data_IF_045546351378
#
_entry.id   IF_045546351378
#
_cell.length_a   1.000
_cell.length_b   1.000
_cell.length_c   1.000
_cell.angle_alpha   90.00
_cell.angle_beta   90.00
_cell.angle_gamma   90.00
#
_symmetry.space_group_name_H-M   'P 1'
#
loop_
_entity.id
_entity.type
_entity.pdbx_description
1 polymer ?
#
# COMPACT_ATOMS: atom_id res chain seq x y z
N UNK A 1 -0.78 7.34 20.58
CA UNK A 1 -2.10 7.56 19.70
C UNK A 1 -2.05 6.36 18.74
N UNK A 2 -3.93 6.28 19.20
CA UNK A 2 -3.93 4.84 18.63
C UNK A 2 -4.32 5.57 16.65
N UNK A 3 -4.08 4.94 16.19
CA UNK A 3 -3.69 5.46 14.64
C UNK A 3 -5.49 4.53 14.33
N UNK A 4 -6.19 5.46 13.92
CA UNK A 4 -7.98 5.39 13.79
C UNK A 4 -7.79 4.54 12.21
N UNK A 5 -7.66 3.06 12.25
CA UNK A 5 -7.79 2.00 11.28
C UNK A 5 -9.18 1.74 10.32
N UNK A 6 -10.36 2.80 10.52
CA UNK A 6 -11.20 3.53 10.24
C UNK A 6 -10.99 4.04 8.57
N UNK A 7 -9.60 4.11 8.50
CA UNK A 7 -8.72 5.22 7.61
C UNK A 7 -8.12 4.06 6.53
N UNK A 8 -8.00 3.03 6.86
CA UNK A 8 -7.11 1.86 6.26
C UNK A 8 -8.11 1.24 5.39
N UNK A 9 -7.20 1.21 3.77
CA UNK A 9 -8.09 0.33 2.95
C UNK A 9 -8.25 -0.91 3.89
N UNK A 10 -9.72 -1.46 3.34
CA UNK A 10 -10.31 -2.43 3.98
C UNK A 10 -9.49 -3.65 3.97
N UNK A 11 -8.98 -4.15 3.21
CA UNK A 11 -8.21 -5.55 3.28
C UNK A 11 -6.84 -5.62 4.49
N UNK A 12 -6.21 -3.95 4.38
CA UNK A 12 -5.00 -3.74 5.32
C UNK A 12 -6.07 -3.96 7.08
N UNK A 13 -7.42 -3.04 6.91
CA UNK A 13 -7.88 -3.08 8.37
C UNK A 13 -8.11 -4.24 8.77
N UNK A 14 -8.36 -5.76 7.74
CA UNK A 14 -8.89 -6.74 8.12
C UNK A 14 -7.29 -7.58 8.57
N UNK A 15 -5.86 -7.45 7.69
CA UNK A 15 -4.41 -7.66 8.77
C UNK A 15 -3.80 -7.11 9.75
N UNK A 16 -4.62 -6.02 9.82
CA UNK A 16 -4.45 -5.14 11.22
C UNK A 16 -5.03 -6.00 11.94
N UNK A 17 -6.60 -5.84 12.00
CA UNK A 17 -7.60 -6.60 13.02
C UNK A 17 -7.63 -8.10 13.52
N UNK A 18 -6.75 -9.01 12.52
CA UNK A 18 -6.39 -10.20 12.71
C UNK A 18 -5.07 -10.41 13.17
N UNK A 19 -3.73 -9.88 12.80
CA UNK A 19 -2.37 -10.38 12.43
C UNK A 19 -1.53 -9.48 13.41
N UNK A 20 -2.31 -8.05 13.04
CA UNK A 20 -1.55 -7.27 13.57
C UNK A 20 -2.13 -6.15 14.59
N UNK A 21 -2.79 -6.65 15.20
CA UNK A 21 -3.43 -5.56 16.71
C UNK A 21 -2.73 -4.35 17.36
N UNK A 22 -1.97 -5.38 18.17
CA UNK A 22 -0.50 -4.47 18.76
C UNK A 22 0.78 -4.21 17.81
N UNK A 23 0.63 -4.57 16.67
CA UNK A 23 2.43 -3.98 16.07
C UNK A 23 1.83 -2.87 15.43
N UNK A 24 2.00 -1.54 16.45
CA UNK A 24 1.95 -0.27 15.52
C UNK A 24 3.36 0.06 14.53
N UNK A 25 4.21 -0.11 14.52
CA UNK A 25 5.07 -0.21 13.52
C UNK A 25 4.28 -0.60 11.16
N UNK A 26 3.66 -1.49 12.13
CA UNK A 26 2.88 -2.04 10.75
C UNK A 26 1.41 -1.84 9.98
N UNK A 27 0.94 -0.85 11.78
CA UNK A 27 -0.24 -0.13 11.50
C UNK A 27 0.17 0.90 11.01
N UNK A 28 1.40 1.86 11.33
CA UNK A 28 1.73 2.84 10.69
C UNK A 28 2.34 3.11 8.78
N UNK A 29 2.63 1.50 8.76
CA UNK A 29 3.15 1.60 7.27
C UNK A 29 2.53 1.42 6.34
N UNK A 30 1.12 0.44 7.11
CA UNK A 30 -0.15 0.49 5.92
C UNK A 30 -1.04 1.72 5.86
N UNK A 31 -0.75 2.73 6.94
CA UNK A 31 -2.26 3.80 6.90
C UNK A 31 -0.43 4.81 5.64
N UNK A 32 0.14 4.59 5.96
CA UNK A 32 1.67 5.60 5.13
C UNK A 32 1.29 5.10 3.36
N UNK A 33 1.22 3.58 3.05
CA UNK A 33 0.57 3.25 1.97
C UNK A 33 -0.93 3.43 1.68
N UNK A 34 -1.57 3.89 2.39
CA UNK A 34 -2.93 4.25 2.13
C UNK A 34 -2.62 6.19 1.79
N UNK A 35 -2.26 6.09 2.49
CA UNK A 35 -2.03 8.04 2.32
C UNK A 35 -1.70 8.15 0.98
N UNK A 36 -0.16 7.42 0.62
CA UNK A 36 0.55 7.48 -0.32
C UNK A 36 -0.36 7.51 -2.11
N UNK A 37 -0.74 6.37 -1.80
CA UNK A 37 -1.93 6.38 -2.79
C UNK A 37 -3.24 6.85 -3.30
N UNK A 38 -4.08 7.36 -1.84
CA UNK A 38 -5.23 8.51 -1.75
C UNK A 38 -4.43 9.75 -2.38
N UNK A 39 -3.59 10.16 -1.56
CA UNK A 39 -3.56 11.53 -1.58
C UNK A 39 -2.27 12.17 -2.83
N UNK A 40 -1.82 11.62 -3.33
CA UNK A 40 -0.13 11.48 -4.04
C UNK A 40 -0.43 11.43 -5.70
N UNK A 41 -1.12 10.52 -5.83
CA UNK A 41 -1.52 10.03 -7.00
C UNK A 41 -2.34 10.45 -8.26
N UNK A 42 -2.78 11.83 -7.62
CA UNK A 42 -4.34 11.89 -8.80
C UNK A 42 -3.52 12.89 -9.76
N UNK A 43 -4.66 12.36 -10.79
CA UNK A 43 -3.68 12.93 -12.70
C UNK A 43 -3.56 14.44 -12.90
N UNK A 44 -3.69 15.74 -11.87
CA UNK A 44 -4.14 16.98 -12.31
C UNK A 44 -3.31 17.13 -11.75
N UNK A 45 -2.56 17.24 -10.31
CA UNK A 45 -1.68 17.81 -9.73
C UNK A 45 0.12 17.06 -9.36
N UNK A 46 0.53 16.75 -10.71
CA UNK A 46 1.69 16.32 -9.94
C UNK A 46 2.93 17.07 -9.34
N UNK A 47 2.49 18.37 -9.65
CA UNK A 47 3.29 19.31 -8.93
C UNK A 47 3.01 19.93 -7.45
N UNK A 48 2.27 19.51 -6.84
CA UNK A 48 1.60 19.39 -5.70
C UNK A 48 1.44 18.54 -5.40
N UNK A 49 1.75 16.80 -5.52
CA UNK A 49 1.88 15.87 -5.44
C UNK A 49 3.24 15.72 -4.62
N UNK A 50 4.44 16.26 -5.92
CA UNK A 50 5.87 16.32 -5.41
C UNK A 50 6.03 17.06 -4.09
N UNK A 51 5.49 18.29 -3.93
CA UNK A 51 5.41 19.28 -3.11
C UNK A 51 4.84 18.96 -1.95
N UNK A 52 4.13 18.17 -1.90
CA UNK A 52 3.49 17.42 -0.45
C UNK A 52 4.13 16.15 -0.08
N UNK A 53 5.22 15.25 -0.91
CA UNK A 53 5.60 14.03 -1.20
C UNK A 53 7.67 14.91 -0.61
N UNK A 54 8.14 15.85 -0.53
CA UNK A 54 8.81 16.83 -0.58
C UNK A 54 8.74 17.07 1.23
N UNK A 55 7.60 17.56 1.40
CA UNK A 55 7.16 17.68 3.17
C UNK A 55 6.93 16.88 3.81
N UNK A 56 6.57 15.76 3.68
CA UNK A 56 6.51 14.17 4.20
C UNK A 56 7.73 13.80 4.22
N UNK A 57 8.83 14.00 3.39
CA UNK A 57 10.22 13.81 3.44
C UNK A 57 11.03 14.48 4.32
N UNK A 58 10.63 16.22 4.34
CA UNK A 58 11.22 16.78 5.65
C UNK A 58 10.91 17.00 6.92
N UNK A 59 9.67 15.87 7.16
CA UNK A 59 8.65 15.83 8.08
C UNK A 59 9.38 14.36 8.94
N UNK A 60 9.66 13.52 8.10
CA UNK A 60 10.64 12.32 8.63
C UNK A 60 12.06 12.72 8.50
N UNK A 61 12.55 13.19 7.98
CA UNK A 61 14.20 13.55 8.17
C UNK A 61 14.70 14.66 9.30
N UNK A 62 13.40 15.28 10.03
CA UNK A 62 13.28 15.68 11.24
C UNK A 62 12.65 15.46 11.95
N UNK A 63 12.39 14.76 13.09
CA UNK A 63 11.48 13.88 13.67
C UNK A 63 10.94 15.02 14.92
N UNK A 64 12.07 16.07 15.68
CA UNK A 64 11.78 16.75 16.46
C UNK A 64 11.34 17.97 15.71
N UNK A 65 10.36 18.21 15.06
CA UNK A 65 9.80 18.83 13.95
C UNK A 65 8.17 18.14 13.15
N UNK A 66 8.03 17.14 13.39
CA UNK A 66 6.86 16.97 12.94
C UNK A 66 5.59 16.59 13.34
N UNK A 67 4.66 17.40 12.41
CA UNK A 67 3.70 17.84 12.34
C UNK A 67 2.24 16.85 12.83
N UNK A 68 1.49 17.34 13.82
CA UNK A 68 0.40 16.29 14.56
C UNK A 68 -0.04 15.66 13.36
N UNK A 69 -0.62 15.72 12.22
CA UNK A 69 -1.36 14.75 11.18
C UNK A 69 -0.48 13.75 10.65
N UNK A 70 1.05 13.63 11.24
CA UNK A 70 1.89 12.81 10.79
C UNK A 70 2.41 12.26 12.04
N UNK A 71 1.41 12.25 13.29
CA UNK A 71 2.18 11.10 14.02
C UNK A 71 2.22 10.38 14.33
N UNK A 72 1.23 9.34 13.26
CA UNK A 72 1.32 8.11 12.97
C UNK A 72 2.62 7.30 12.81
N UNK A 73 3.42 8.23 12.20
CA UNK A 73 4.58 7.89 11.45
C UNK A 73 5.34 7.55 12.83
N UNK A 74 5.62 8.49 13.75
CA UNK A 74 6.60 8.34 15.11
C UNK A 74 7.46 7.03 15.58
N UNK A 75 6.38 5.79 15.44
CA UNK A 75 6.93 4.44 15.40
C UNK A 75 8.01 4.15 14.52
N UNK A 76 7.56 4.63 13.14
CA UNK A 76 8.55 4.44 12.15
C UNK A 76 9.85 4.77 11.97
N UNK A 77 10.08 6.06 12.46
CA UNK A 77 11.01 7.13 12.51
C UNK A 77 12.06 7.00 13.79
N UNK A 78 11.31 6.48 15.08
CA UNK A 78 12.40 6.33 16.18
C UNK A 78 13.06 5.39 15.82
N UNK A 79 13.00 4.55 15.30
CA UNK A 79 13.81 3.50 14.79
C UNK A 79 14.63 4.03 13.53
N UNK A 80 16.10 3.80 13.60
CA UNK A 80 17.03 4.46 12.65
C UNK A 80 17.03 3.21 11.81
N UNK A 81 16.52 1.75 11.62
CA UNK A 81 16.66 0.90 10.78
C UNK A 81 15.31 1.42 9.93
N UNK A 82 14.61 1.43 10.84
CA UNK A 82 13.07 1.44 9.53
C UNK A 82 12.98 2.96 9.18
N UNK A 83 13.56 3.76 9.55
CA UNK A 83 13.80 5.28 9.10
C UNK A 83 14.37 5.16 7.86
N UNK A 84 15.10 4.49 8.04
CA UNK A 84 16.26 4.18 6.64
C UNK A 84 15.65 3.62 5.28
N UNK A 85 14.81 2.46 5.49
CA UNK A 85 13.91 2.20 4.12
C UNK A 85 12.83 3.30 4.40
N UNK A 86 12.07 3.51 5.31
CA UNK A 86 10.88 4.39 4.84
C UNK A 86 11.35 5.47 4.05
N UNK A 87 12.49 6.70 4.60
CA UNK A 87 13.27 7.14 3.25
C UNK A 87 13.53 6.65 2.10
N UNK A 88 13.79 5.35 1.81
CA UNK A 88 14.08 4.72 0.37
C UNK A 88 13.05 4.49 -0.02
N UNK A 89 11.22 4.14 0.95
CA UNK A 89 9.82 4.07 0.54
C UNK A 89 9.50 5.10 -0.53
N UNK A 90 9.83 6.36 0.50
CA UNK A 90 9.13 7.72 -0.38
C UNK A 90 9.47 7.61 -1.76
N UNK A 91 11.62 7.55 -1.63
CA UNK A 91 12.14 7.71 -2.77
C UNK A 91 11.78 7.27 -4.37
N UNK A 92 11.32 5.65 -4.17
CA UNK A 92 10.86 4.95 -4.84
C UNK A 92 9.12 5.08 -5.42
N UNK A 93 8.31 5.55 -4.51
CA UNK A 93 7.30 6.54 -5.15
C UNK A 93 7.14 7.56 -5.26
N UNK A 94 8.29 8.33 -5.08
CA UNK A 94 8.57 9.44 -6.18
C UNK A 94 8.47 8.94 -7.57
N UNK A 95 9.43 8.02 -8.12
CA UNK A 95 9.38 7.77 -9.17
C UNK A 95 7.50 6.60 -10.01
N UNK A 96 7.01 6.79 -9.00
CA UNK A 96 5.92 6.01 -9.24
C UNK A 96 4.82 6.77 -9.64
N UNK A 97 4.56 8.16 -9.00
CA UNK A 97 3.46 8.98 -8.81
C UNK A 97 3.25 9.45 -10.28
N UNK A 98 4.61 9.52 -11.10
CA UNK A 98 4.52 10.05 -13.26
C UNK A 98 4.04 8.96 -13.58
N UNK A 99 2.77 8.62 -13.83
CA UNK A 99 2.45 7.47 -14.28
C UNK A 99 2.60 7.81 -16.15
N UNK A 100 3.37 8.83 -16.71
CA UNK A 100 3.63 8.75 -18.34
C UNK A 100 5.01 8.59 -18.43
N UNK A 101 5.99 8.09 -17.86
CA UNK A 101 6.87 7.06 -17.68
C UNK A 101 6.43 5.60 -17.63
N UNK A 102 5.69 4.72 -18.34
CA UNK A 102 4.85 3.60 -18.35
C UNK A 102 6.11 2.39 -18.22
N UNK A 103 7.03 2.75 -18.90
CA UNK A 103 8.27 1.48 -18.95
C UNK A 103 9.07 1.16 -17.56
N UNK A 104 9.06 2.40 -16.42
CA UNK A 104 9.72 2.16 -15.22
C UNK A 104 8.92 1.65 -14.24
N UNK A 105 7.14 1.71 -14.42
CA UNK A 105 6.30 1.58 -13.30
C UNK A 105 6.46 0.48 -12.98
N UNK A 106 6.41 -0.47 -12.85
CA UNK A 106 6.48 -2.04 -12.49
C UNK A 106 8.10 -2.19 -11.67
N UNK A 107 8.72 -1.64 -12.54
CA UNK A 107 10.48 -1.50 -11.65
C UNK A 107 10.39 -0.52 -10.54
N UNK A 108 9.37 0.36 -10.19
CA UNK A 108 9.88 0.90 -9.39
C UNK A 108 8.97 0.88 -8.38
N UNK A 109 7.63 0.07 -8.73
CA UNK A 109 6.88 -0.58 -7.46
C UNK A 109 7.31 -1.53 -7.24
N UNK A 110 8.28 -2.39 -7.99
CA UNK A 110 9.09 -3.77 -6.81
C UNK A 110 9.85 -3.33 -6.17
N UNK A 111 10.59 -2.27 -6.03
CA UNK A 111 11.68 -1.76 -5.42
C UNK A 111 11.00 -0.73 -4.04
N UNK A 112 9.74 -0.62 -4.03
CA UNK A 112 8.96 0.41 -3.57
C UNK A 112 8.55 -0.93 -2.79
N UNK A 113 7.98 -2.22 -2.78
CA UNK A 113 7.14 -3.54 -2.39
C UNK A 113 8.81 -4.21 -1.80
N UNK A 114 9.89 -3.72 -2.29
CA UNK A 114 10.68 -4.42 -1.27
C UNK A 114 11.09 -3.59 -0.34
N UNK A 115 11.14 -2.87 -0.30
CA UNK A 115 11.52 -1.62 1.16
C UNK A 115 10.38 -1.47 1.96
N UNK A 116 9.34 -1.58 1.30
CA UNK A 116 7.97 -1.84 2.33
C UNK A 116 8.42 -3.26 3.13
N UNK A 117 8.48 -4.25 2.32
CA UNK A 117 8.62 -5.81 2.82
C UNK A 117 10.25 -5.95 3.72
N UNK A 118 10.83 -4.53 3.81
CA UNK A 118 12.07 -4.80 4.39
C UNK A 118 12.06 -4.38 5.89
N UNK A 119 10.86 -3.62 6.06
CA UNK A 119 10.57 -2.87 7.04
C UNK A 119 9.53 -4.13 8.17
N UNK A 120 8.64 -4.51 7.41
CA UNK A 120 8.05 -6.10 7.85
C UNK A 120 9.03 -7.14 8.12
N UNK A 121 9.71 -7.32 7.95
CA UNK A 121 10.97 -8.00 8.19
C UNK A 121 11.76 -7.87 9.27
N UNK A 122 12.09 -6.76 9.57
CA UNK A 122 12.67 -6.33 10.68
C UNK A 122 11.90 -6.33 11.70
N UNK A 123 10.78 -6.75 12.02
CA UNK A 123 9.84 -7.21 12.87
C UNK A 123 9.56 -8.44 13.47
N UNK A 124 10.49 -9.11 12.34
CA UNK A 124 10.53 -10.72 12.63
C UNK A 124 9.11 -10.94 12.46
N UNK A 125 8.29 -10.95 11.45
CA UNK A 125 6.78 -11.29 11.18
C UNK A 125 7.28 -12.22 9.63
N UNK A 126 6.49 -13.63 10.10
CA UNK A 126 6.51 -14.40 8.82
C UNK A 126 5.47 -13.70 7.61
N UNK A 127 5.46 -12.66 7.57
CA UNK A 127 4.31 -11.59 6.69
C UNK A 127 5.16 -11.35 5.44
N UNK A 128 4.52 -11.28 4.51
CA UNK A 128 5.23 -10.35 3.61
C UNK A 128 3.87 -10.10 2.59
N UNK A 129 3.80 -9.03 1.75
CA UNK A 129 3.23 -8.25 1.37
C UNK A 129 3.21 -8.57 0.07
N UNK A 130 2.38 -8.97 -1.20
CA UNK A 130 2.42 -8.73 -2.55
C UNK A 130 2.93 -7.83 -3.31
N UNK A 131 3.72 -7.78 -4.01
CA UNK A 131 3.82 -6.66 -5.28
C UNK A 131 2.80 -6.20 -5.74
N UNK A 132 1.95 -7.41 -6.32
CA UNK A 132 1.20 -7.45 -7.03
C UNK A 132 -0.36 -7.18 -6.41
N UNK A 133 -0.29 -7.17 -5.08
CA UNK A 133 -1.15 -6.42 -4.50
C UNK A 133 -1.54 -5.46 -4.15
N UNK A 134 0.07 -5.11 -4.16
CA UNK A 134 -0.11 -2.92 -4.38
C UNK A 134 -0.09 -2.91 -4.95
N UNK A 135 0.27 -2.58 -6.30
CA UNK A 135 -0.14 -2.35 -7.61
C UNK A 135 -1.73 -2.59 -7.23
N UNK A 136 -2.24 -3.12 -7.65
CA UNK A 136 -3.76 -3.19 -7.54
C UNK A 136 -4.88 -2.61 -6.23
N UNK A 137 -3.93 -2.50 -5.22
CA UNK A 137 -4.82 -1.34 -4.52
C UNK A 137 -4.70 0.06 -4.71
N UNK A 138 -3.19 0.07 -5.09
CA UNK A 138 -2.70 1.79 -5.92
C UNK A 138 -3.49 1.97 -6.59
N UNK A 139 -4.08 0.90 -8.12
CA UNK A 139 -5.17 1.59 -8.96
C UNK A 139 -6.20 2.04 -8.29
N UNK A 140 -6.75 0.81 -6.98
CA UNK A 140 -7.98 1.04 -6.43
C UNK A 140 -8.21 2.18 -5.59
N UNK A 141 -7.31 2.57 -5.01
CA UNK A 141 -7.54 3.56 -4.08
C UNK A 141 -7.34 5.14 -4.69
N UNK A 142 -6.62 5.00 -5.46
CA UNK A 142 -6.54 6.35 -6.58
C UNK A 142 -7.40 6.59 -7.17
N UNK A 143 -7.96 5.28 -7.86
CA UNK A 143 -9.40 5.13 -8.69
C UNK A 143 -8.60 5.56 -9.86
N UNK A 144 -7.39 5.04 -10.68
CA UNK A 144 -6.59 4.97 -11.70
C UNK A 144 -7.62 4.45 -12.57
N UNK A 145 -8.48 4.97 -13.65
CA UNK A 145 -8.66 3.92 -14.55
C UNK A 145 -7.90 3.26 -16.48
N UNK A 146 -6.55 3.12 -15.50
CA UNK A 146 -5.45 2.74 -16.36
C UNK A 146 -5.19 1.45 -16.41
N UNK A 147 -5.79 0.39 -15.27
CA UNK A 147 -5.47 -1.27 -15.35
C UNK A 147 -5.36 -1.65 -16.51
N UNK A 148 -6.94 -1.70 -17.45
CA UNK A 148 -6.79 -1.75 -18.77
C UNK A 148 -5.38 -1.95 -19.70
N UNK A 149 -4.55 -1.44 -19.42
CA UNK A 149 -3.20 -0.96 -19.88
C UNK A 149 -1.96 -2.50 -19.80
N UNK A 150 -2.40 -2.66 -18.19
CA UNK A 150 -1.58 -3.55 -17.44
C UNK A 150 -2.07 -4.75 -17.08
N UNK A 151 -3.39 -5.15 -18.16
CA UNK A 151 -3.93 -6.37 -18.00
C UNK A 151 -2.87 -7.84 -17.85
N UNK A 152 -2.53 -8.05 -19.30
CA UNK A 152 -1.45 -9.00 -19.55
C UNK A 152 -0.52 -9.44 -18.16
N UNK A 153 -0.39 -8.39 -17.48
CA UNK A 153 0.58 -8.30 -16.53
C UNK A 153 0.20 -9.12 -15.35
N UNK A 154 -1.47 -8.70 -15.01
CA UNK A 154 -1.63 -9.24 -13.68
C UNK A 154 -2.32 -10.67 -14.18
N UNK A 155 -2.52 -11.43 -15.11
CA UNK A 155 -2.93 -12.45 -15.61
C UNK A 155 -2.06 -13.74 -15.45
N UNK A 156 -0.81 -13.55 -15.12
CA UNK A 156 0.57 -14.06 -14.61
C UNK A 156 -0.26 -14.96 -13.63
N UNK A 157 0.35 -16.22 -13.20
CA UNK A 157 -0.54 -16.91 -11.81
C UNK A 157 1.00 -16.42 -11.11
N UNK A 158 1.07 -16.12 -10.14
CA UNK A 158 2.02 -15.62 -8.86
C UNK A 158 1.69 -16.66 -7.85
N UNK A 159 2.78 -16.73 -6.96
CA UNK A 159 2.62 -17.57 -5.45
C UNK A 159 2.14 -16.38 -4.87
N UNK A 160 1.02 -16.09 -4.25
CA UNK A 160 0.50 -15.17 -3.33
C UNK A 160 0.77 -16.16 -1.53
N UNK A 161 1.28 -14.72 -0.85
CA UNK A 161 1.16 -15.43 0.44
C UNK A 161 0.31 -15.48 1.58
N UNK A 162 -0.59 -14.29 1.19
CA UNK A 162 -1.75 -13.60 2.32
C UNK A 162 -2.47 -13.83 1.56
N UNK A 163 -3.61 -14.67 2.49
CA UNK A 163 -4.86 -14.88 1.80
C UNK A 163 -6.23 -13.46 1.68
N UNK A 164 -5.65 -12.80 2.63
CA UNK A 164 -6.64 -11.35 2.58
C UNK A 164 -6.27 -10.54 1.27
N UNK A 165 -4.88 -10.55 1.07
CA UNK A 165 -4.45 -9.76 -0.09
C UNK A 165 -5.30 -11.18 -1.80
N UNK A 166 -4.84 -12.25 -1.94
CA UNK A 166 -5.14 -13.07 -2.78
C UNK A 166 -6.54 -13.19 -3.08
N UNK A 167 -7.53 -13.15 -1.73
CA UNK A 167 -8.99 -12.49 -2.29
C UNK A 167 -9.21 -11.32 -2.61
N UNK A 168 -8.52 -10.29 -2.29
CA UNK A 168 -9.20 -8.94 -3.37
C UNK A 168 -8.23 -8.97 -4.71
N UNK A 169 -6.79 -9.41 -4.72
CA UNK A 169 -6.54 -9.71 -6.07
C UNK A 169 -7.63 -10.45 -7.29
N UNK A 170 -8.31 -11.47 -6.75
CA UNK A 170 -8.95 -12.55 -7.44
C UNK A 170 -10.44 -11.71 -7.52
N UNK A 171 -11.02 -11.14 -6.87
CA UNK A 171 -12.42 -10.64 -6.76
C UNK A 171 -12.11 -9.51 -8.04
N UNK A 172 -10.76 -8.43 -7.79
CA UNK A 172 -10.23 -7.18 -8.55
C UNK A 172 -10.56 -7.28 -9.89
N UNK A 173 -9.65 -8.55 -10.14
CA UNK A 173 -9.32 -8.86 -11.67
C UNK A 173 -10.64 -9.60 -12.21
N UNK A 174 -11.44 -10.22 -11.60
CA UNK A 174 -12.24 -10.89 -11.90
C UNK A 174 -13.19 -9.44 -12.63
N UNK A 175 -13.47 -8.46 -11.57
CA UNK A 175 -14.38 -7.10 -11.73
C UNK A 175 -13.74 -6.25 -13.13
N UNK A 176 -12.72 -6.39 -12.94
CA UNK A 176 -11.51 -5.77 -14.38
C UNK A 176 -11.78 -6.20 -15.64
N UNK A 177 -12.14 -7.03 -15.81
CA UNK A 177 -12.36 -7.84 -16.71
C UNK A 177 -13.76 -7.46 -17.57
N UNK A 178 -15.23 -7.47 -16.55
CA UNK A 178 -16.26 -6.27 -16.99
C UNK A 178 -15.98 -4.38 -16.55
N UNK A 179 -14.72 -4.05 -16.94
CA UNK A 179 -14.55 -2.96 -16.81
C UNK A 179 -14.95 -2.45 -15.77
N UNK A 180 -15.32 -3.06 -14.73
CA UNK A 180 -15.44 -2.45 -13.01
C UNK A 180 -14.78 -2.12 -12.25
N UNK A 181 -14.36 -1.85 -11.53
CA UNK A 181 -13.30 -1.81 -9.82
C UNK A 181 -13.80 -1.35 -8.87
N UNK A 182 -14.96 -1.18 -8.78
CA UNK A 182 -15.62 -0.88 -7.21
C UNK A 182 -15.83 -2.92 -6.43
N UNK A 183 -15.41 -3.12 -5.31
CA UNK A 183 -15.36 -3.78 -4.76
C UNK A 183 -16.20 -3.88 -3.30
N UNK A 184 -17.27 -4.27 -2.79
CA UNK A 184 -18.23 -4.10 -1.61
C UNK A 184 -17.55 -4.80 -1.00
N UNK A 185 -17.43 -3.82 0.37
CA UNK A 185 -17.09 -4.83 1.51
C UNK A 185 -18.02 -6.29 1.94
N UNK A 186 -19.07 -6.16 1.83
CA UNK A 186 -19.98 -7.58 2.03
C UNK A 186 -19.26 -8.25 0.91
N UNK A 187 -19.13 -8.35 -0.55
CA UNK A 187 -18.60 -9.45 -1.37
C UNK A 187 -17.37 -9.34 -0.66
N UNK A 188 -16.28 -8.95 -0.54
CA UNK A 188 -15.13 -9.18 -0.31
C UNK A 188 -14.91 -10.46 1.01
N UNK A 189 -15.89 -9.86 2.13
CA UNK A 189 -16.36 -10.02 3.43
C UNK A 189 -16.36 -12.04 3.15
N UNK A 190 -17.72 -12.35 1.97
CA UNK A 190 -17.96 -13.25 1.75
C UNK A 190 -16.79 -14.07 1.18
N UNK A 191 -16.08 -13.28 0.07
CA UNK A 191 -15.48 -14.72 -0.37
C UNK A 191 -14.42 -14.75 0.60
N UNK A 192 -13.93 -13.87 1.30
CA UNK A 192 -12.36 -14.35 2.25
C UNK A 192 -12.96 -15.30 3.11
N UNK A 193 -14.46 -15.33 3.51
CA UNK A 193 -14.94 -16.40 4.84
C UNK A 193 -14.62 -17.99 4.17
N UNK A 194 -15.26 -17.86 2.78
CA UNK A 194 -15.13 -18.59 1.65
C UNK A 194 -14.18 -19.38 1.70
N UNK A 195 -12.87 -18.83 1.16
CA UNK A 195 -11.58 -19.11 1.27
C UNK A 195 -10.94 -19.57 2.51
N UNK A 196 -10.97 -19.26 3.77
CA UNK A 196 -10.90 -19.45 5.13
C UNK A 196 -11.48 -20.99 5.48
N UNK A 197 -12.56 -21.17 5.32
CA UNK A 197 -13.44 -22.44 5.19
C UNK A 197 -12.51 -23.73 4.60
N UNK A 198 -12.09 -23.31 3.36
CA UNK A 198 -11.43 -24.29 2.25
C UNK A 198 -10.19 -24.54 2.91
N UNK A 199 -9.25 -24.08 3.70
CA UNK A 199 -7.89 -24.49 4.53
C UNK A 199 -8.14 -25.07 5.55
#
# INVERSE_FOLDING_TARGET
>A
MITNSRNLFFVRKIQVSFYFKRKTIIQSLFFLEYMLFKTYAVKNELFLANIKLKWLFDQISNPNKIDKPLYFLRPLIENKKTKKYLLGLLQDFSNIIDLSENENFFKNFKKFNSNFNKIIILLDENFVTSYRFQILQFFYVSKINKITKFKEFFFKKEKTVDVTESVFIEIFLKKCNFNLTKISKVQYLFYLLKELIKK
#
